data_IF_886585455201
#
_entry.id   IF_886585455201
#
_cell.length_a   1.000
_cell.length_b   1.000
_cell.length_c   1.000
_cell.angle_alpha   90.00
_cell.angle_beta   90.00
_cell.angle_gamma   90.00
#
_symmetry.space_group_name_H-M   'P 1'
#
loop_
_entity.id
_entity.type
_entity.pdbx_description
1 polymer ?
#
# COMPACT_ATOMS: atom_id res chain seq x y z
N UNK A 1 -16.80 -2.68 29.38
CA UNK A 1 -17.16 -2.76 27.40
C UNK A 1 -15.73 -2.89 26.92
N UNK A 2 -15.75 -3.56 25.78
CA UNK A 2 -14.73 -4.42 25.19
C UNK A 2 -14.00 -3.17 24.76
N UNK A 3 -14.24 -1.95 24.75
CA UNK A 3 -13.45 -0.02 24.04
C UNK A 3 -12.80 -0.04 25.68
N UNK A 4 -13.17 0.22 26.77
CA UNK A 4 -12.08 0.33 28.04
C UNK A 4 -10.95 -0.83 28.29
N UNK A 5 -11.10 -1.84 27.73
CA UNK A 5 -10.06 -2.82 27.95
C UNK A 5 -9.22 -2.59 26.64
N UNK A 6 -9.39 -2.25 25.67
CA UNK A 6 -8.72 -1.31 24.38
C UNK A 6 -7.88 -0.26 24.66
N UNK A 7 -8.48 0.49 25.12
CA UNK A 7 -7.90 2.01 26.01
C UNK A 7 -6.62 1.72 27.08
N UNK A 8 -7.05 0.99 27.57
CA UNK A 8 -5.83 0.16 28.90
C UNK A 8 -4.86 -0.55 28.09
N UNK A 9 -5.06 -1.17 26.94
CA UNK A 9 -3.53 -1.56 26.64
C UNK A 9 -3.01 -0.93 25.68
N UNK A 10 -3.54 -0.05 24.94
CA UNK A 10 -3.25 1.55 24.83
C UNK A 10 -1.95 1.95 25.51
N UNK A 11 -2.67 2.22 26.77
CA UNK A 11 -1.99 2.99 27.89
C UNK A 11 -0.43 2.45 27.86
N UNK A 12 -0.88 1.19 28.61
CA UNK A 12 0.40 0.27 28.98
C UNK A 12 1.64 0.02 27.67
N UNK A 13 0.85 0.18 26.43
CA UNK A 13 1.75 0.24 25.28
C UNK A 13 2.52 1.18 25.20
N UNK A 14 1.97 2.50 25.87
CA UNK A 14 2.87 3.85 25.03
C UNK A 14 3.74 4.17 26.65
N UNK A 15 3.20 3.16 27.97
CA UNK A 15 4.34 3.44 29.33
C UNK A 15 5.39 3.07 28.86
N UNK A 16 5.01 1.69 28.49
CA UNK A 16 6.34 1.02 27.84
C UNK A 16 7.13 1.49 26.97
N UNK A 17 6.77 2.10 25.96
CA UNK A 17 7.53 2.68 24.81
C UNK A 17 8.50 3.74 25.16
N UNK A 18 7.67 4.59 26.37
CA UNK A 18 8.67 5.72 26.84
C UNK A 18 9.67 5.65 28.19
N UNK A 19 9.14 3.86 28.52
CA UNK A 19 10.77 3.49 29.62
C UNK A 19 11.71 2.39 28.33
N UNK A 20 11.22 2.75 27.36
CA UNK A 20 12.25 2.00 26.51
C UNK A 20 12.90 3.50 25.62
N UNK A 21 12.27 4.54 26.06
CA UNK A 21 12.56 5.50 25.77
C UNK A 21 13.93 6.47 26.78
N UNK A 22 13.39 6.15 28.03
CA UNK A 22 14.54 6.76 29.03
C UNK A 22 15.33 5.64 28.97
N UNK A 23 15.46 4.30 29.05
CA UNK A 23 16.24 3.37 29.13
C UNK A 23 17.25 3.76 27.76
N UNK A 24 16.93 4.41 26.28
CA UNK A 24 17.79 4.86 25.76
C UNK A 24 18.84 6.23 25.43
N UNK A 25 18.35 6.77 26.44
CA UNK A 25 19.01 7.90 27.03
C UNK A 25 20.12 7.62 28.40
N UNK A 26 19.41 6.89 28.92
CA UNK A 26 20.62 6.75 30.29
C UNK A 26 21.85 5.26 29.60
N UNK A 27 21.41 4.64 28.62
CA UNK A 27 22.28 3.63 28.21
C UNK A 27 22.21 3.48 26.61
N UNK A 28 23.40 2.85 25.70
CA UNK A 28 22.91 2.19 24.45
C UNK A 28 22.24 0.59 24.81
N UNK A 29 20.80 0.82 24.00
CA UNK A 29 20.39 -0.02 23.79
C UNK A 29 20.90 -1.22 22.82
N UNK A 30 20.90 -2.62 23.47
CA UNK A 30 21.18 -3.82 23.08
C UNK A 30 19.99 -3.76 21.62
N UNK A 31 20.95 -4.41 20.73
CA UNK A 31 20.07 -5.08 19.76
C UNK A 31 18.98 -5.48 20.08
N UNK A 32 18.86 -6.70 20.69
CA UNK A 32 17.32 -7.03 21.05
C UNK A 32 16.45 -6.05 21.59
N UNK A 33 16.67 -5.02 22.48
CA UNK A 33 15.85 -3.36 22.88
C UNK A 33 15.29 -2.87 22.01
N UNK A 34 16.56 -2.87 20.80
CA UNK A 34 16.45 -1.83 19.77
C UNK A 34 14.99 -2.79 18.89
N UNK A 35 15.08 -3.75 18.41
CA UNK A 35 14.12 -4.88 17.46
C UNK A 35 12.66 -4.36 18.47
N UNK A 36 12.62 -4.79 19.57
CA UNK A 36 11.34 -4.73 20.76
C UNK A 36 10.62 -3.06 20.64
N UNK A 37 11.91 -2.05 20.72
CA UNK A 37 11.51 -1.02 20.19
C UNK A 37 10.58 -0.42 18.90
N UNK A 38 10.77 -1.26 18.42
CA UNK A 38 10.68 -0.98 16.89
C UNK A 38 9.20 -1.53 16.26
N UNK A 39 9.20 -2.72 17.27
CA UNK A 39 7.90 -3.63 17.62
C UNK A 39 6.91 -3.68 17.86
N UNK A 40 7.34 -2.29 19.09
CA UNK A 40 6.17 -1.66 19.82
C UNK A 40 5.42 -0.69 19.19
N UNK A 41 6.87 0.63 18.72
CA UNK A 41 6.21 1.62 18.06
C UNK A 41 5.20 1.41 16.47
N UNK A 42 5.82 0.18 15.83
CA UNK A 42 4.91 -0.42 15.25
C UNK A 42 3.56 -1.09 15.42
N UNK A 43 3.53 -1.37 16.92
CA UNK A 43 1.76 -2.01 17.50
C UNK A 43 1.04 -0.58 17.67
N UNK A 44 1.77 0.13 18.40
CA UNK A 44 1.26 1.53 18.73
C UNK A 44 0.39 2.12 17.52
N UNK A 45 1.50 2.36 16.21
CA UNK A 45 0.76 2.86 14.79
C UNK A 45 -0.32 2.30 14.44
N UNK A 46 -0.24 0.92 14.32
CA UNK A 46 -1.35 -0.01 14.02
C UNK A 46 -2.46 0.08 14.76
N UNK A 47 -2.69 0.69 16.25
CA UNK A 47 -3.51 0.51 17.44
C UNK A 47 -4.38 1.98 16.82
N UNK A 48 -3.28 3.02 16.84
CA UNK A 48 -4.19 4.56 16.77
C UNK A 48 -4.33 4.73 15.42
N UNK A 49 -4.39 3.80 14.12
CA UNK A 49 -4.75 3.86 12.90
C UNK A 49 -6.40 2.77 12.64
N UNK A 50 -6.00 2.31 13.73
CA UNK A 50 -7.47 1.37 14.29
C UNK A 50 -8.64 2.71 14.90
N UNK A 51 -8.22 2.93 16.16
CA UNK A 51 -9.08 3.91 16.79
C UNK A 51 -9.74 5.14 15.76
N UNK A 52 -8.37 5.77 15.25
CA UNK A 52 -8.92 6.84 13.82
C UNK A 52 -9.94 6.25 12.72
N UNK A 53 -10.03 5.09 12.31
CA UNK A 53 -10.70 4.56 11.21
C UNK A 53 -12.08 4.42 12.06
N UNK A 54 -12.27 4.37 13.34
CA UNK A 54 -13.46 3.83 14.10
C UNK A 54 -14.05 5.15 13.78
N UNK A 55 -13.31 6.21 14.83
CA UNK A 55 -13.57 7.69 14.73
C UNK A 55 -14.28 7.99 13.66
N UNK A 56 -13.71 7.71 12.73
CA UNK A 56 -14.05 8.55 11.06
C UNK A 56 -15.12 7.67 10.79
N UNK A 57 -15.80 6.40 11.48
CA UNK A 57 -16.90 5.25 10.67
C UNK A 57 -18.19 5.51 11.78
N UNK A 58 -17.89 6.00 12.95
CA UNK A 58 -19.29 6.69 13.90
C UNK A 58 -19.07 8.03 14.49
N UNK A 59 -20.10 8.66 13.65
CA UNK A 59 -20.43 10.11 13.78
C UNK A 59 -21.03 10.44 15.23
N UNK A 60 -21.75 9.58 15.75
CA UNK A 60 -22.06 9.28 16.85
C UNK A 60 -21.56 9.62 18.65
N UNK A 61 -20.21 9.36 17.88
CA UNK A 61 -18.85 9.16 18.92
C UNK A 61 -18.49 11.23 19.53
N UNK A 62 -18.83 11.54 17.95
CA UNK A 62 -18.24 13.62 18.75
C UNK A 62 -18.85 13.78 19.66
N UNK A 63 -20.55 13.52 20.15
CA UNK A 63 -21.28 13.95 21.09
C UNK A 63 -21.06 14.09 23.00
N UNK A 64 -20.37 12.44 23.02
CA UNK A 64 -19.72 12.06 24.20
C UNK A 64 -18.51 12.60 24.69
N UNK A 65 -18.40 13.84 24.92
CA UNK A 65 -16.64 14.33 25.63
C UNK A 65 -16.64 15.77 25.26
N UNK A 66 -17.46 16.60 26.57
CA UNK A 66 -16.93 17.70 27.15
C UNK A 66 -17.43 18.94 26.74
N UNK A 67 -18.69 19.40 27.54
CA UNK A 67 -18.81 20.98 27.65
C UNK A 67 -18.20 22.02 27.77
N UNK A 68 -17.84 22.76 27.19
CA UNK A 68 -17.50 24.10 28.21
C UNK A 68 -17.67 25.18 26.37
N UNK A 69 -18.53 26.26 26.44
CA UNK A 69 -18.08 26.99 25.57
C UNK A 69 -18.72 27.00 24.19
N UNK A 70 -19.86 28.12 24.08
CA UNK A 70 -21.07 28.59 22.76
C UNK A 70 -20.77 28.01 21.25
N UNK A 71 -22.40 27.39 20.88
CA UNK A 71 -22.87 27.27 19.70
C UNK A 71 -22.24 28.15 18.78
N UNK A 72 -21.53 28.43 17.93
CA UNK A 72 -21.96 28.94 16.42
C UNK A 72 -21.87 28.41 15.38
N UNK A 73 -22.75 28.58 14.34
CA UNK A 73 -23.19 27.24 13.35
C UNK A 73 -21.67 26.96 12.15
N UNK A 74 -21.74 25.75 11.79
CA UNK A 74 -20.78 25.43 10.76
C UNK A 74 -20.29 26.20 9.58
N UNK A 75 -19.14 26.74 10.05
CA UNK A 75 -18.40 26.87 8.46
C UNK A 75 -16.93 26.25 8.38
N UNK A 76 -16.75 25.46 7.44
CA UNK A 76 -15.30 25.20 7.11
C UNK A 76 -14.52 26.30 6.68
N UNK A 77 -13.78 26.54 7.71
CA UNK A 77 -12.88 27.18 7.86
C UNK A 77 -11.66 27.08 6.44
N UNK A 78 -11.44 27.93 5.32
CA UNK A 78 -11.13 28.23 4.70
C UNK A 78 -9.06 27.78 5.24
N UNK A 79 -8.14 27.07 4.61
CA UNK A 79 -7.35 26.98 4.63
C UNK A 79 -6.46 28.89 4.54
N UNK A 80 -5.80 29.60 5.78
CA UNK A 80 -5.33 30.27 5.26
C UNK A 80 -4.19 30.19 4.15
N UNK A 81 -4.08 31.52 3.64
CA UNK A 81 -2.74 31.46 2.58
C UNK A 81 -1.48 31.49 3.61
N UNK A 82 -0.53 30.82 3.55
CA UNK A 82 0.62 30.94 4.20
C UNK A 82 1.61 32.62 3.74
N UNK A 83 1.28 33.47 4.41
CA UNK A 83 2.01 34.78 4.62
C UNK A 83 3.30 34.98 5.22
N UNK A 84 3.73 33.86 4.02
CA UNK A 84 5.98 33.73 4.69
C UNK A 84 5.97 33.39 3.18
N UNK A 85 7.45 34.20 2.23
CA UNK A 85 8.32 34.29 1.93
C UNK A 85 9.04 32.86 1.92
N UNK A 86 9.83 32.58 0.89
CA UNK A 86 11.14 31.38 0.87
C UNK A 86 12.11 31.82 1.89
N UNK A 87 12.32 32.81 2.13
CA UNK A 87 13.21 33.08 2.84
C UNK A 87 12.18 33.63 4.74
N UNK A 88 11.35 33.65 5.16
CA UNK A 88 10.55 33.23 6.73
C UNK A 88 10.21 34.79 6.52
N UNK A 89 10.22 35.69 5.56
CA UNK A 89 9.42 37.01 5.90
C UNK A 89 7.85 37.35 5.40
N UNK A 90 7.27 37.75 6.61
CA UNK A 90 5.75 37.92 6.21
C UNK A 90 5.33 38.85 5.06
N UNK A 91 4.80 38.60 4.75
CA UNK A 91 4.42 39.35 3.26
C UNK A 91 3.10 39.48 2.95
N UNK A 92 2.46 40.71 3.33
CA UNK A 92 1.21 41.29 3.14
C UNK A 92 0.90 41.71 2.16
N UNK A 93 0.72 40.70 0.93
CA UNK A 93 0.10 41.02 -0.54
C UNK A 93 -1.15 39.88 -0.09
N UNK A 94 -2.17 40.18 -1.24
CA UNK A 94 -3.50 39.61 -1.27
C UNK A 94 -3.11 38.32 -2.50
N UNK A 95 -1.81 38.74 -3.03
CA UNK A 95 -1.55 37.84 -4.06
C UNK A 95 -0.45 36.68 -3.54
N UNK A 96 -0.28 35.21 -3.40
CA UNK A 96 0.39 34.21 -3.40
C UNK A 96 1.51 33.83 -4.42
N UNK A 97 2.38 34.26 -4.83
CA UNK A 97 3.85 34.55 -5.73
C UNK A 97 4.30 32.71 -4.97
N UNK A 98 4.10 32.75 -4.17
CA UNK A 98 4.55 31.34 -3.45
C UNK A 98 4.69 30.19 -3.88
N UNK A 99 3.65 29.91 -4.36
CA UNK A 99 2.83 28.72 -5.28
C UNK A 99 3.70 28.76 -6.44
N UNK A 100 4.78 28.58 -6.76
CA UNK A 100 5.00 28.01 -7.87
C UNK A 100 4.21 27.32 -8.71
N UNK A 101 4.17 27.36 -9.84
CA UNK A 101 2.58 26.89 -10.87
C UNK A 101 2.84 25.27 -10.89
N UNK A 102 2.12 24.48 -9.76
CA UNK A 102 2.67 23.02 -10.33
C UNK A 102 2.23 23.22 -11.47
N UNK A 103 2.85 23.24 -12.59
CA UNK A 103 2.51 22.87 -14.08
C UNK A 103 1.75 21.63 -13.59
N UNK A 104 -0.04 22.05 -13.75
CA UNK A 104 -0.87 20.77 -14.32
C UNK A 104 -0.34 20.41 -15.61
N UNK A 105 0.07 18.80 -15.20
CA UNK A 105 0.71 18.34 -16.35
C UNK A 105 -0.71 18.37 -17.18
N UNK A 106 -0.41 18.78 -18.32
CA UNK A 106 -1.42 18.92 -19.31
C UNK A 106 -1.86 17.84 -19.84
N UNK A 107 -3.81 18.31 -19.50
CA UNK A 107 -4.73 17.00 -19.83
C UNK A 107 -4.23 16.43 -21.20
N UNK A 108 -3.73 17.04 -22.26
CA UNK A 108 -3.32 16.09 -23.11
C UNK A 108 -1.95 16.00 -23.62
N UNK A 109 -1.48 15.58 -22.22
CA UNK A 109 0.22 15.52 -22.58
C UNK A 109 0.58 14.14 -22.95
N UNK A 110 1.27 13.12 -23.71
CA UNK A 110 1.66 12.25 -24.01
C UNK A 110 2.88 11.67 -23.11
N UNK A 111 2.85 11.51 -22.39
CA UNK A 111 3.58 11.24 -21.05
C UNK A 111 3.39 10.52 -20.18
N UNK A 112 4.04 10.20 -19.53
CA UNK A 112 4.04 8.57 -18.40
C UNK A 112 4.31 7.43 -18.95
N UNK A 113 3.53 6.57 -17.61
CA UNK A 113 3.53 5.01 -18.06
C UNK A 113 2.10 4.42 -18.17
N UNK A 114 0.87 4.72 -18.43
CA UNK A 114 0.03 4.20 -18.28
C UNK A 114 -0.68 4.52 -20.06
N UNK A 115 0.13 3.42 -20.55
CA UNK A 115 0.23 2.96 -21.96
C UNK A 115 -1.46 2.74 -22.35
N UNK A 116 -2.36 2.35 -21.78
CA UNK A 116 -4.10 2.38 -22.31
C UNK A 116 -4.55 3.43 -22.55
N UNK A 117 -4.08 4.68 -21.90
CA UNK A 117 -4.88 5.80 -21.78
C UNK A 117 -3.82 6.90 -22.90
N UNK A 118 -2.71 6.38 -23.08
CA UNK A 118 -2.12 7.08 -23.84
C UNK A 118 -2.52 6.27 -25.44
N UNK A 119 -2.27 5.12 -25.50
CA UNK A 119 -3.40 4.52 -27.01
C UNK A 119 -4.79 4.92 -27.09
N UNK A 120 -5.65 5.41 -26.61
CA UNK A 120 -6.68 6.13 -26.56
C UNK A 120 -6.46 7.90 -26.90
N UNK A 121 -5.66 8.45 -26.36
CA UNK A 121 -5.48 9.77 -26.31
C UNK A 121 -4.71 9.81 -28.38
N UNK A 122 -3.95 8.56 -28.38
CA UNK A 122 -3.73 8.62 -30.08
C UNK A 122 -4.52 8.36 -31.00
N UNK A 123 -5.54 7.44 -30.41
CA UNK A 123 -6.82 6.98 -31.09
C UNK A 123 -7.94 8.25 -31.10
N UNK A 124 -8.26 9.30 -30.10
CA UNK A 124 -9.18 10.12 -29.96
C UNK A 124 -8.16 11.32 -31.12
N UNK A 125 -6.94 11.09 -31.13
CA UNK A 125 -6.29 12.55 -31.90
C UNK A 125 -6.55 11.92 -33.48
N UNK A 126 -6.55 10.99 -34.03
CA UNK A 126 -6.54 10.06 -35.22
C UNK A 126 -7.84 10.53 -35.88
N UNK A 127 -8.72 10.26 -34.84
CA UNK A 127 -10.01 9.99 -34.96
C UNK A 127 -10.41 11.54 -35.32
N UNK A 128 -10.25 12.38 -35.02
CA UNK A 128 -10.00 14.17 -34.87
C UNK A 128 -9.50 14.52 -36.12
N UNK A 129 -8.52 14.14 -36.41
CA UNK A 129 -8.13 14.26 -37.91
C UNK A 129 -8.36 14.25 -38.88
N UNK A 130 -9.27 12.64 -38.52
CA UNK A 130 -9.62 12.39 -40.10
C UNK A 130 -11.24 12.81 -39.86
N UNK A 131 -11.93 13.30 -38.87
CA UNK A 131 -13.25 13.41 -38.58
C UNK A 131 -12.97 14.93 -39.68
N UNK A 132 -11.62 15.67 -39.33
CA UNK A 132 -11.52 16.90 -40.06
C UNK A 132 -10.72 16.88 -41.68
N UNK A 133 -10.68 15.95 -41.80
CA UNK A 133 -10.14 15.25 -43.44
C UNK A 133 -11.46 15.18 -44.17
N UNK A 134 -12.46 14.56 -43.62
CA UNK A 134 -13.47 14.74 -44.43
C UNK A 134 -14.27 15.88 -44.60
N UNK A 135 -14.19 17.12 -43.64
CA UNK A 135 -14.94 18.48 -44.09
C UNK A 135 -14.16 18.96 -44.46
N UNK A 136 -12.68 19.13 -44.19
CA UNK A 136 -11.78 20.21 -44.77
C UNK A 136 -10.32 19.92 -44.58
N UNK A 137 -9.44 18.95 -45.65
CA UNK A 137 -8.21 18.48 -45.93
C UNK A 137 -7.22 19.67 -45.31
N UNK A 138 -7.21 21.13 -46.07
CA UNK A 138 -6.33 22.12 -45.47
C UNK A 138 -6.34 22.05 -44.08
N UNK A 139 -7.30 21.69 -43.48
CA UNK A 139 -7.51 22.58 -42.43
C UNK A 139 -6.74 20.75 -41.38
N UNK A 140 -7.05 19.87 -41.86
CA UNK A 140 -6.63 18.61 -41.01
C UNK A 140 -4.57 18.24 -41.20
N UNK A 141 -4.59 19.08 -42.34
CA UNK A 141 -2.96 18.83 -42.77
C UNK A 141 -2.11 20.29 -42.01
N UNK A 142 -2.59 20.70 -41.79
CA UNK A 142 -2.65 21.99 -41.12
C UNK A 142 -2.34 21.67 -39.60
N UNK A 143 -3.34 21.30 -39.30
CA UNK A 143 -3.34 20.18 -37.87
C UNK A 143 -2.39 19.05 -37.99
N UNK A 144 -2.58 18.47 -38.34
CA UNK A 144 -1.61 17.33 -38.63
C UNK A 144 0.29 18.16 -38.53
N UNK A 145 0.55 18.85 -39.24
CA UNK A 145 1.62 19.40 -39.26
C UNK A 145 1.70 20.63 -37.80
N UNK A 146 1.34 20.75 -37.41
CA UNK A 146 1.69 21.33 -35.76
C UNK A 146 1.42 20.11 -35.03
N UNK A 147 1.14 19.18 -35.25
CA UNK A 147 0.97 18.07 -33.93
C UNK A 147 2.39 17.92 -33.91
N UNK A 148 2.83 17.21 -35.56
CA UNK A 148 4.27 17.24 -35.61
C UNK A 148 5.36 17.77 -35.10
N UNK A 149 5.16 19.35 -35.44
CA UNK A 149 6.25 20.28 -35.16
C UNK A 149 6.02 20.44 -33.53
N UNK A 150 4.96 20.11 -32.86
CA UNK A 150 4.60 20.57 -31.06
C UNK A 150 5.37 19.20 -30.75
N UNK A 151 5.49 17.82 -31.13
CA UNK A 151 6.38 16.76 -30.70
C UNK A 151 7.55 17.10 -31.10
N UNK A 152 8.49 17.60 -31.77
CA UNK A 152 9.38 17.51 -32.02
C UNK A 152 10.17 18.44 -31.03
N UNK A 153 9.15 19.97 -30.61
CA UNK A 153 9.72 20.82 -30.11
C UNK A 153 10.13 20.58 -28.87
N UNK A 154 8.91 19.22 -27.81
CA UNK A 154 9.17 19.19 -26.27
C UNK A 154 10.03 17.82 -26.60
N UNK A 155 10.10 16.97 -27.46
CA UNK A 155 11.41 16.19 -27.83
C UNK A 155 12.86 17.00 -27.63
N UNK A 156 13.51 18.13 -28.16
CA UNK A 156 13.95 19.24 -28.04
C UNK A 156 14.07 19.21 -26.56
N UNK A 157 12.76 19.99 -25.96
CA UNK A 157 12.61 20.47 -24.47
C UNK A 157 13.31 19.36 -23.19
N UNK A 158 13.52 18.14 -24.12
CA UNK A 158 13.71 16.66 -23.33
C UNK A 158 12.54 15.91 -22.76
N UNK A 159 11.17 16.40 -23.24
CA UNK A 159 10.01 15.66 -22.79
C UNK A 159 10.04 14.24 -23.54
N UNK A 160 10.18 13.15 -22.93
CA UNK A 160 9.63 11.92 -23.22
C UNK A 160 8.94 11.45 -23.87
N UNK A 161 8.39 12.04 -25.29
CA UNK A 161 7.02 12.29 -26.41
C UNK A 161 6.74 10.60 -26.51
N UNK A 162 6.10 10.26 -25.96
CA UNK A 162 5.13 8.51 -26.44
C UNK A 162 3.79 8.37 -27.52
N UNK A 163 4.05 8.78 -28.68
CA UNK A 163 3.32 8.94 -29.71
C UNK A 163 3.09 7.75 -30.80
N UNK A 164 3.92 6.84 -30.80
CA UNK A 164 4.09 5.42 -31.39
C UNK A 164 3.25 4.70 -30.85
N UNK A 165 1.85 4.12 -31.92
CA UNK A 165 0.85 2.92 -30.94
C UNK A 165 1.48 2.23 -31.04
N UNK A 166 2.38 0.93 -32.14
CA UNK A 166 2.54 -0.12 -32.15
C UNK A 166 4.30 0.06 -30.67
N UNK A 167 4.61 0.59 -30.41
CA UNK A 167 5.70 0.80 -29.21
C UNK A 167 4.44 0.83 -28.21
N UNK A 168 3.50 1.44 -27.83
CA UNK A 168 2.58 1.30 -26.80
C UNK A 168 1.95 -0.09 -26.59
N UNK A 169 1.48 -0.56 -27.44
CA UNK A 169 1.00 -1.87 -27.61
C UNK A 169 2.06 -2.91 -27.43
N UNK A 170 3.59 -2.95 -27.95
CA UNK A 170 4.25 -3.96 -26.88
C UNK A 170 4.55 -3.45 -25.42
N UNK A 171 4.58 -2.09 -25.31
CA UNK A 171 4.94 -2.46 -23.54
C UNK A 171 3.81 -2.87 -22.74
N UNK A 172 2.58 -2.76 -23.23
CA UNK A 172 1.27 -2.97 -22.88
C UNK A 172 1.49 -4.37 -22.76
N UNK A 173 1.96 -5.32 -23.81
CA UNK A 173 1.91 -6.77 -23.61
C UNK A 173 3.54 -7.23 -22.49
N UNK A 174 4.16 -6.11 -22.80
CA UNK A 174 5.44 -6.37 -21.71
C UNK A 174 4.76 -5.90 -20.22
N UNK A 175 3.98 -5.36 -20.09
CA UNK A 175 3.58 -4.83 -18.39
C UNK A 175 2.69 -5.80 -18.19
N UNK A 176 1.72 -6.70 -18.72
CA UNK A 176 0.90 -7.76 -18.98
C UNK A 176 2.12 -9.19 -18.17
N UNK A 177 3.20 -9.61 -18.81
CA UNK A 177 4.12 -10.31 -19.30
C UNK A 177 4.38 -10.38 -17.85
N UNK A 178 4.91 -9.47 -17.40
CA UNK A 178 5.61 -8.92 -16.01
C UNK A 178 4.79 -9.26 -14.64
N UNK A 179 3.17 -8.45 -14.87
CA UNK A 179 2.12 -9.54 -14.35
C UNK A 179 2.04 -10.62 -13.92
N UNK A 180 1.77 -10.98 -14.86
CA UNK A 180 1.91 -12.72 -14.73
C UNK A 180 3.05 -13.01 -14.32
N UNK A 181 4.09 -12.89 -14.67
CA UNK A 181 5.53 -13.61 -14.16
C UNK A 181 5.56 -13.33 -12.44
N UNK A 182 5.05 -11.91 -12.15
CA UNK A 182 4.88 -11.72 -10.56
C UNK A 182 3.64 -12.70 -9.84
N UNK A 183 2.65 -13.08 -10.83
CA UNK A 183 1.24 -14.02 -10.40
C UNK A 183 2.28 -15.08 -10.28
N UNK A 184 2.97 -15.71 -10.99
CA UNK A 184 3.25 -17.01 -11.17
C UNK A 184 4.24 -17.44 -9.70
N UNK A 185 5.13 -16.52 -9.43
CA UNK A 185 6.32 -16.21 -8.37
C UNK A 185 5.46 -16.52 -7.37
N UNK A 186 4.47 -15.70 -7.11
CA UNK A 186 3.69 -15.42 -5.82
C UNK A 186 2.84 -16.71 -5.47
N UNK A 187 2.47 -17.67 -6.25
CA UNK A 187 1.26 -18.49 -5.99
C UNK A 187 2.78 -20.03 -5.52
N UNK A 188 3.83 -19.49 -6.27
CA UNK A 188 5.28 -20.99 -6.27
C UNK A 188 5.45 -20.52 -4.72
N UNK A 189 5.24 -19.10 -3.83
CA UNK A 189 5.71 -18.86 -2.97
C UNK A 189 4.95 -19.31 -2.13
N UNK A 190 3.74 -19.81 -1.81
CA UNK A 190 2.71 -20.05 -1.13
C UNK A 190 2.17 -21.14 -1.33
N UNK A 191 2.69 -22.06 -2.44
CA UNK A 191 2.46 -23.63 -2.96
C UNK A 191 3.63 -24.13 -1.62
N UNK A 192 5.07 -23.34 -1.69
CA UNK A 192 6.00 -23.74 -1.57
C UNK A 192 5.78 -23.35 0.35
N UNK A 193 5.17 -23.01 0.33
CA UNK A 193 4.48 -22.77 2.37
C UNK A 193 3.84 -23.40 2.62
N UNK A 194 2.92 -23.86 1.76
CA UNK A 194 1.49 -24.87 2.12
C UNK A 194 2.23 -26.17 2.41
N UNK A 195 2.95 -26.63 1.25
CA UNK A 195 4.28 -27.83 1.17
C UNK A 195 5.09 -27.94 2.54
N UNK A 196 5.91 -27.07 2.76
CA UNK A 196 6.25 -27.00 4.04
C UNK A 196 5.28 -27.10 5.30
N UNK A 197 4.12 -26.69 5.32
CA UNK A 197 3.30 -26.88 6.71
C UNK A 197 3.11 -27.95 6.41
N UNK A 198 2.32 -28.41 5.49
CA UNK A 198 2.24 -29.73 5.00
C UNK A 198 2.81 -31.20 5.29
N UNK A 199 4.02 -31.16 5.49
CA UNK A 199 5.14 -32.25 5.39
C UNK A 199 5.37 -31.75 6.92
N UNK A 200 5.84 -30.63 7.54
CA UNK A 200 5.63 -30.67 8.95
C UNK A 200 4.38 -31.00 9.71
N UNK A 201 3.19 -31.23 9.58
CA UNK A 201 1.94 -31.73 10.09
C UNK A 201 2.13 -33.33 9.77
N UNK A 202 2.04 -33.74 8.58
CA UNK A 202 2.95 -34.96 8.20
C UNK A 202 3.49 -36.12 8.97
N UNK A 203 4.97 -35.25 9.57
CA UNK A 203 5.99 -35.72 10.21
C UNK A 203 5.35 -36.01 11.48
N UNK A 204 4.81 -35.17 11.86
CA UNK A 204 4.03 -34.88 13.15
C UNK A 204 3.07 -36.12 13.48
N UNK A 205 2.29 -36.44 12.65
CA UNK A 205 1.20 -37.38 13.01
C UNK A 205 1.94 -38.92 12.61
N UNK A 206 2.84 -38.89 11.61
CA UNK A 206 3.76 -40.35 11.10
C UNK A 206 4.57 -40.51 12.65
N UNK A 207 4.87 -38.93 13.38
CA UNK A 207 5.74 -39.55 14.93
C UNK A 207 4.66 -40.07 16.26
N UNK A 208 3.78 -39.46 15.99
CA UNK A 208 2.57 -40.01 17.21
C UNK A 208 1.97 -41.24 16.91
N UNK A 209 1.59 -41.55 15.55
CA UNK A 209 1.62 -43.09 15.39
C UNK A 209 2.37 -44.17 15.25
N UNK A 210 3.61 -44.03 14.91
CA UNK A 210 4.60 -44.28 15.41
C UNK A 210 4.89 -44.66 16.94
N UNK A 211 4.90 -43.45 18.05
CA UNK A 211 4.63 -43.65 19.23
C UNK A 211 3.21 -43.99 20.45
N UNK A 212 2.26 -44.44 19.55
CA UNK A 212 0.90 -45.14 19.64
C UNK A 212 1.16 -46.33 19.35
N UNK A 213 1.77 -47.02 18.08
CA UNK A 213 2.46 -48.59 17.90
C UNK A 213 3.07 -48.73 18.70
N UNK A 214 4.02 -48.55 18.82
CA UNK A 214 5.07 -48.61 20.13
C UNK A 214 4.79 -48.98 21.41
N UNK A 215 3.93 -48.24 21.65
CA UNK A 215 3.04 -48.63 22.85
C UNK A 215 1.94 -49.44 23.23
N UNK A 216 1.37 -49.73 21.92
CA UNK A 216 0.76 -51.29 21.55
C UNK A 216 1.67 -52.69 22.01
N UNK A 217 2.96 -52.19 20.93
CA UNK A 217 3.71 -53.24 20.82
C UNK A 217 4.58 -53.53 22.39
N UNK A 218 4.53 -52.64 23.08
CA UNK A 218 5.14 -52.74 24.34
C UNK A 218 4.47 -53.58 25.33
N UNK A 219 3.34 -53.51 25.43
CA UNK A 219 2.13 -53.74 25.89
C UNK A 219 1.73 -55.43 25.92
N UNK A 220 1.98 -55.17 24.57
CA UNK A 220 2.03 -56.81 23.90
C UNK A 220 2.86 -57.61 24.31
N UNK A 221 4.12 -56.95 23.99
CA UNK A 221 5.36 -58.00 24.35
C UNK A 221 5.43 -58.27 25.92
N UNK A 222 5.01 -57.33 26.76
CA UNK A 222 5.25 -57.55 28.48
C UNK A 222 3.85 -58.45 28.26
N UNK A 223 2.60 -58.53 27.85
CA UNK A 223 1.60 -59.99 28.07
C UNK A 223 2.17 -60.75 27.82
N UNK A 224 2.91 -61.03 26.81
CA UNK A 224 3.62 -62.65 26.06
C UNK A 224 4.23 -62.34 26.83
N UNK A 225 5.33 -61.80 27.29
CA UNK A 225 6.74 -62.46 28.45
C UNK A 225 5.91 -62.90 29.87
N UNK A 226 4.67 -62.84 30.06
CA UNK A 226 3.67 -62.64 31.43
C UNK A 226 3.04 -63.88 31.35
N UNK A 227 2.75 -64.66 29.95
CA UNK A 227 2.21 -65.81 29.67
C UNK A 227 0.75 -65.63 29.30
N UNK A 228 0.50 -64.93 29.27
CA UNK A 228 -1.20 -64.36 28.99
C UNK A 228 -1.38 -64.39 26.95
N UNK A 229 -2.15 -65.23 27.04
CA UNK A 229 -2.95 -65.13 25.35
C UNK A 229 -3.49 -63.71 25.44
N UNK A 230 -2.97 -63.26 24.12
CA UNK A 230 -3.92 -61.89 23.84
C UNK A 230 -4.28 -61.83 22.74
N UNK A 231 -6.16 -62.72 22.91
CA UNK A 231 -6.92 -62.46 21.43
C UNK A 231 -7.01 -61.19 20.87
N UNK A 232 -7.44 -61.34 19.03
CA UNK A 232 -7.14 -60.16 18.77
C UNK A 232 -6.13 -59.24 18.66
N UNK A 233 -4.88 -59.51 18.77
CA UNK A 233 -3.61 -58.84 18.26
C UNK A 233 -2.62 -59.99 17.68
#
# INVERSE_FOLDING_TARGET
TPDVSKAARLDVLQQKLLEMQKLGKERSLTSIEVQEQKRLRRKESKLKSKVKKKKNKNPALKAAGQVNGDAMAGYKSPERPSVVDKEGKLVFSKFDFTKNDEKEKPKNSLHGKDFKRLLEKIEKRKSKIENLKEKDAEKAKKLEQRNAWQSVMLRAEGEKVKDDPALLKKALKKKEKMREKKKAKWTERQDTVNKKIEKRQEKRQKNIKERKQTKKDKKIKQAKKKGRMIPGF
#
